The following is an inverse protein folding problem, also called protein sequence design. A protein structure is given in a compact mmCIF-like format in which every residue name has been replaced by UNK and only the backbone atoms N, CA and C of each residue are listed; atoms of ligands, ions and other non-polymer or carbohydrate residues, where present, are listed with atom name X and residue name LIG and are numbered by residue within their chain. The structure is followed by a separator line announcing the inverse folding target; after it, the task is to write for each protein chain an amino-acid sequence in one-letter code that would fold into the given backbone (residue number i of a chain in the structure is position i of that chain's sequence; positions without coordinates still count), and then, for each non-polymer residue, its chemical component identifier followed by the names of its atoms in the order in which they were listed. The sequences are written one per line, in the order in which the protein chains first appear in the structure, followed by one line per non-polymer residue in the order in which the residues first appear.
data_IF_416373135702
#
_entry.id   IF_416373135702
#
_cell.length_a   1.000
_cell.length_b   1.000
_cell.length_c   1.000
_cell.angle_alpha   90.00
_cell.angle_beta   90.00
_cell.angle_gamma   90.00
#
_symmetry.space_group_name_H-M   'P 1'
#
loop_
_entity.id
_entity.type
_entity.pdbx_description
1 polymer ?
#
# COMPACT_ATOMS: atom_id res chain seq x y z
N UNK A 1 -12.76 -24.61 -12.20
CA UNK A 1 -12.27 -23.23 -12.65
C UNK A 1 -10.55 -22.95 -12.86
N UNK A 2 -10.51 -21.80 -13.91
CA UNK A 2 -9.21 -21.82 -14.63
C UNK A 2 -8.45 -21.03 -13.08
N UNK A 3 -7.63 -20.95 -12.40
CA UNK A 3 -6.71 -20.70 -11.27
C UNK A 3 -6.14 -18.93 -11.95
N UNK A 4 -5.99 -19.20 -13.22
CA UNK A 4 -5.13 -17.84 -13.96
C UNK A 4 -6.43 -16.70 -14.19
N UNK A 5 -7.27 -16.88 -14.63
CA UNK A 5 -8.64 -16.36 -14.40
C UNK A 5 -9.13 -15.43 -13.65
N UNK A 6 -9.28 -16.40 -12.19
CA UNK A 6 -10.03 -15.52 -11.06
C UNK A 6 -8.67 -14.63 -10.72
N UNK A 7 -7.35 -15.02 -10.74
CA UNK A 7 -6.24 -14.48 -10.26
C UNK A 7 -5.90 -13.42 -11.17
N UNK A 8 -6.87 -12.84 -12.05
CA UNK A 8 -6.60 -11.86 -13.21
C UNK A 8 -7.96 -10.84 -12.78
N UNK A 9 -9.60 -11.23 -12.58
CA UNK A 9 -10.30 -11.08 -12.05
C UNK A 9 -10.18 -10.29 -10.92
N UNK A 10 -9.46 -10.54 -9.86
CA UNK A 10 -8.79 -10.10 -8.60
C UNK A 10 -7.53 -9.15 -8.64
N UNK A 11 -6.88 -8.74 -9.72
CA UNK A 11 -5.66 -7.96 -10.15
C UNK A 11 -6.77 -6.76 -10.51
N UNK A 12 -7.71 -6.70 -11.58
CA UNK A 12 -8.86 -5.83 -11.82
C UNK A 12 -9.69 -5.23 -11.35
N UNK A 13 -9.89 -5.37 -9.71
CA UNK A 13 -11.05 -4.99 -8.85
C UNK A 13 -11.07 -3.62 -9.41
N UNK A 14 -12.46 -3.31 -9.69
CA UNK A 14 -13.12 -1.96 -9.86
C UNK A 14 -12.45 -0.50 -8.37
N UNK A 15 -11.59 -0.68 -7.63
CA UNK A 15 -11.49 -0.14 -6.50
C UNK A 15 -9.53 0.04 -6.84
N UNK A 16 -9.06 -0.62 -7.41
CA UNK A 16 -7.99 -0.69 -7.55
C UNK A 16 -7.66 -0.11 -9.14
N UNK A 17 -8.44 -0.25 -10.16
CA UNK A 17 -8.66 0.17 -11.40
C UNK A 17 -8.09 1.60 -10.94
N UNK A 18 -10.13 2.54 -10.58
CA UNK A 18 -10.05 3.36 -9.76
C UNK A 18 -8.81 4.16 -9.29
N UNK A 19 -7.98 3.49 -8.52
CA UNK A 19 -6.85 4.16 -7.62
C UNK A 19 -5.86 4.41 -8.65
N UNK A 20 -5.54 3.40 -9.85
CA UNK A 20 -4.33 2.97 -10.33
C UNK A 20 -4.86 4.60 -11.43
N UNK A 21 -5.94 4.92 -11.94
CA UNK A 21 -6.25 5.90 -12.42
C UNK A 21 -5.92 7.43 -12.00
N UNK A 22 -6.84 7.40 -10.79
CA UNK A 22 -6.38 8.68 -9.82
C UNK A 22 -5.08 8.38 -9.69
N UNK A 23 -4.29 7.98 -9.58
CA UNK A 23 -2.48 8.16 -9.54
C UNK A 23 -1.62 8.37 -10.19
N UNK A 24 -2.25 8.07 -11.64
CA UNK A 24 -1.65 7.98 -12.95
C UNK A 24 -2.25 9.57 -13.36
N UNK A 25 -3.36 9.99 -13.19
CA UNK A 25 -4.20 11.96 -13.04
C UNK A 25 -3.26 12.14 -12.63
N UNK A 26 -3.20 12.25 -11.27
CA UNK A 26 -2.32 13.42 -10.47
C UNK A 26 -0.32 13.09 -10.97
N UNK A 27 -0.04 11.96 -11.54
CA UNK A 27 1.17 12.18 -11.90
C UNK A 27 1.45 13.13 -12.84
N UNK A 28 0.38 13.11 -13.83
CA UNK A 28 0.37 13.87 -15.26
C UNK A 28 -0.09 14.90 -15.06
N UNK A 29 -1.11 15.50 -13.89
CA UNK A 29 -0.94 16.83 -13.42
C UNK A 29 0.10 17.52 -12.93
N UNK A 30 0.86 17.12 -12.38
CA UNK A 30 2.33 17.20 -11.82
C UNK A 30 2.98 17.84 -12.69
N UNK A 31 3.50 16.73 -13.50
CA UNK A 31 4.05 16.80 -14.81
C UNK A 31 3.69 17.85 -15.87
N UNK A 32 2.22 18.29 -16.11
CA UNK A 32 1.57 19.16 -17.05
C UNK A 32 2.21 20.44 -16.20
N UNK A 33 1.87 20.79 -14.64
CA UNK A 33 1.70 21.80 -14.05
C UNK A 33 3.02 22.29 -14.07
N UNK A 34 4.33 21.18 -13.98
CA UNK A 34 5.40 21.63 -14.14
C UNK A 34 6.23 22.07 -15.32
N UNK A 35 5.67 21.57 -16.26
CA UNK A 35 6.20 21.85 -18.08
C UNK A 35 5.76 23.58 -18.16
N UNK A 36 4.06 23.69 -17.85
CA UNK A 36 3.39 24.99 -17.77
C UNK A 36 4.26 26.18 -16.86
N UNK A 37 4.59 26.09 -15.37
CA UNK A 37 5.24 27.27 -14.94
C UNK A 37 6.32 27.23 -15.49
N UNK A 38 7.48 26.06 -15.82
CA UNK A 38 8.48 26.44 -16.83
C UNK A 38 8.42 26.88 -17.89
N UNK A 39 7.79 26.84 -18.76
CA UNK A 39 7.14 27.53 -20.02
C UNK A 39 6.96 28.77 -19.88
N UNK A 40 6.31 29.33 -18.92
CA UNK A 40 5.64 30.68 -18.38
C UNK A 40 6.21 31.75 -17.68
N UNK A 41 6.99 31.01 -17.12
CA UNK A 41 8.28 31.95 -15.92
C UNK A 41 10.02 31.89 -16.06
N UNK A 42 10.46 30.29 -17.03
CA UNK A 42 11.62 30.58 -17.21
C UNK A 42 11.59 30.15 -18.53
N UNK A 43 11.90 31.07 -19.46
CA UNK A 43 11.96 31.01 -20.99
C UNK A 43 13.59 30.29 -21.96
N UNK A 44 14.40 30.51 -20.40
CA UNK A 44 15.71 30.03 -20.71
C UNK A 44 15.66 29.10 -20.83
N UNK A 45 14.71 27.83 -19.90
CA UNK A 45 14.72 26.49 -20.21
C UNK A 45 14.75 25.81 -21.65
N UNK A 46 15.74 25.03 -22.41
CA UNK A 46 15.07 24.35 -23.36
C UNK A 46 13.67 23.58 -23.69
N UNK A 47 13.36 23.57 -24.97
CA UNK A 47 12.05 22.82 -24.59
C UNK A 47 12.54 21.36 -24.55
N UNK A 48 13.54 20.78 -24.78
CA UNK A 48 13.85 19.34 -24.69
C UNK A 48 14.31 18.95 -23.05
N UNK A 49 14.91 19.43 -22.08
CA UNK A 49 15.09 19.86 -21.03
C UNK A 49 13.79 19.46 -20.50
N UNK A 50 12.84 20.76 -21.09
CA UNK A 50 11.31 20.94 -19.85
C UNK A 50 10.58 19.19 -20.17
N UNK A 51 10.67 19.50 -21.70
CA UNK A 51 9.65 17.69 -21.85
C UNK A 51 10.55 16.62 -21.16
N UNK A 52 11.82 16.65 -21.30
CA UNK A 52 12.31 15.25 -20.56
C UNK A 52 12.48 15.28 -18.44
N UNK A 53 12.49 16.31 -17.93
CA UNK A 53 11.82 16.36 -16.52
C UNK A 53 10.74 16.57 -16.37
N UNK A 54 9.67 16.79 -17.67
CA UNK A 54 8.04 16.49 -17.00
C UNK A 54 7.90 14.94 -17.49
N UNK A 55 8.55 14.28 -18.37
CA UNK A 55 8.53 12.96 -18.30
C UNK A 55 9.33 12.40 -16.85
N UNK A 56 10.23 12.82 -16.71
CA UNK A 56 10.74 12.19 -15.30
C UNK A 56 10.16 12.82 -14.25
N UNK A 57 9.45 13.85 -13.69
CA UNK A 57 8.21 13.42 -13.05
C UNK A 57 7.38 13.02 -12.59
N UNK A 58 6.73 12.52 -14.10
CA UNK A 58 5.82 11.45 -14.15
C UNK A 58 6.08 10.72 -13.58
N UNK A 59 7.18 10.22 -14.31
CA UNK A 59 8.10 8.52 -14.03
C UNK A 59 7.68 8.27 -12.56
N UNK A 60 9.10 9.07 -12.22
CA UNK A 60 9.28 9.23 -10.55
C UNK A 60 8.09 8.62 -9.59
N UNK A 61 7.14 9.42 -10.11
CA UNK A 61 5.88 9.61 -9.01
C UNK A 61 5.30 8.19 -9.27
N UNK A 62 5.12 7.92 -10.31
CA UNK A 62 4.41 6.27 -10.28
C UNK A 62 5.32 5.35 -9.78
N UNK A 63 6.73 5.34 -10.40
CA UNK A 63 8.08 4.73 -9.33
C UNK A 63 7.54 4.37 -7.84
N UNK A 64 7.66 5.93 -7.18
CA UNK A 64 8.04 5.93 -6.41
C UNK A 64 6.89 5.32 -5.18
N UNK A 65 5.31 5.67 -6.31
CA UNK A 65 4.25 5.08 -5.43
C UNK A 65 4.09 3.75 -5.43
N UNK A 66 4.43 3.28 -6.46
CA UNK A 66 4.14 1.34 -6.71
C UNK A 66 5.18 1.11 -5.91
N UNK A 67 6.48 0.91 -5.79
CA UNK A 67 7.62 0.88 -4.92
C UNK A 67 7.34 0.33 -3.68
N UNK A 68 6.55 1.80 -2.58
CA UNK A 68 5.83 2.10 -1.79
C UNK A 68 5.01 1.33 -1.17
N UNK A 69 3.79 1.16 -2.54
CA UNK A 69 2.83 0.52 -2.23
C UNK A 69 2.89 -0.92 -2.14
N UNK A 70 4.27 -1.86 -2.89
CA UNK A 70 4.52 -2.88 -3.21
C UNK A 70 5.26 -3.15 -1.87
N UNK A 71 5.75 -2.56 -1.04
CA UNK A 71 7.04 -2.57 0.43
C UNK A 71 5.88 -2.69 1.52
N UNK A 72 5.07 -2.12 1.31
CA UNK A 72 3.73 -2.17 2.21
C UNK A 72 2.77 -3.24 2.14
N UNK A 73 2.34 -3.58 1.03
CA UNK A 73 2.06 -5.24 0.98
C UNK A 73 2.68 -6.57 1.38
N UNK A 74 4.61 -5.78 0.98
CA UNK A 74 5.00 -7.30 1.25
C UNK A 74 5.23 -7.05 3.12
N UNK A 75 4.57 -6.35 4.02
CA UNK A 75 4.74 -6.73 5.12
C UNK A 75 5.77 -5.36 5.67
N UNK A 76 7.05 -4.75 4.48
CA UNK A 76 7.59 -4.00 5.49
C UNK A 76 7.27 -2.52 6.41
N UNK A 77 7.38 -2.21 7.40
CA UNK A 77 6.97 -1.51 8.03
C UNK A 77 5.79 -2.67 9.05
N UNK A 78 5.04 -3.35 8.77
CA UNK A 78 3.78 -3.53 9.31
C UNK A 78 4.29 -4.53 10.45
N UNK A 79 5.68 -5.04 10.82
CA UNK A 79 6.24 -5.91 11.59
C UNK A 79 5.84 -5.37 13.16
N UNK A 80 6.32 -3.72 13.37
CA UNK A 80 6.22 -3.48 14.27
C UNK A 80 5.01 -3.48 15.23
N UNK A 81 3.69 -3.12 14.03
CA UNK A 81 2.35 -3.11 14.15
C UNK A 81 2.07 -5.03 14.40
N UNK A 82 2.32 -5.28 14.00
CA UNK A 82 2.12 -7.54 14.22
C UNK A 82 2.59 -7.74 15.89
N UNK A 83 4.03 -7.29 16.06
CA UNK A 83 4.59 -7.31 17.27
C UNK A 83 3.47 -6.74 18.68
N UNK A 84 2.80 -5.34 18.51
CA UNK A 84 2.70 -4.79 19.30
C UNK A 84 0.68 -5.19 19.41
N UNK A 85 0.43 -5.70 18.30
CA UNK A 85 -0.63 -6.26 18.66
C UNK A 85 -0.97 -7.64 19.23
N UNK A 86 -0.01 -8.65 18.78
CA UNK A 86 0.95 -10.02 19.30
C UNK A 86 0.97 -9.98 20.89
N UNK A 87 1.28 -8.57 21.24
CA UNK A 87 1.73 -8.54 22.67
C UNK A 87 0.57 -8.18 23.33
N UNK A 88 -0.36 -7.05 22.75
CA UNK A 88 -1.81 -7.20 23.05
C UNK A 88 -2.52 -8.42 23.32
N UNK A 89 -2.70 -9.31 22.53
CA UNK A 89 -3.31 -10.50 22.25
C UNK A 89 -2.85 -11.53 23.77
N UNK A 90 -1.37 -11.68 23.56
CA UNK A 90 -0.74 -12.44 24.73
C UNK A 90 -1.18 -12.16 26.22
N UNK A 91 -0.87 -10.33 26.46
CA UNK A 91 -1.26 -9.63 27.79
C UNK A 91 -2.97 -10.06 28.09
N UNK A 92 -4.01 -10.12 27.01
CA UNK A 92 -5.30 -10.65 27.28
C UNK A 92 -5.24 -12.44 27.29
N UNK A 93 -4.47 -12.95 27.28
CA UNK A 93 -4.13 -14.50 27.48
C UNK A 93 -3.42 -14.83 28.98
N UNK A 94 -2.73 -13.78 29.45
CA UNK A 94 -2.40 -13.94 30.43
C UNK A 94 -2.86 -13.36 31.30
N UNK A 95 -3.93 -12.39 31.03
CA UNK A 95 -4.44 -11.86 32.36
C UNK A 95 -5.94 -12.95 32.26
N UNK A 96 -6.45 -13.41 31.22
CA UNK A 96 -7.27 -14.43 31.44
C UNK A 96 -7.02 -16.00 32.65
N UNK A 97 -5.56 -16.23 32.05
CA UNK A 97 -4.82 -17.49 32.97
C UNK A 97 -4.58 -16.97 34.00
N UNK A 98 -4.49 -15.33 34.78
CA UNK A 98 -4.41 -14.88 36.32
C UNK A 98 -5.82 -15.45 36.49
N UNK A 99 -7.15 -14.63 35.93
CA UNK A 99 -8.05 -14.64 36.43
C UNK A 99 -8.70 -16.47 37.11
N UNK A 100 -8.47 -17.24 35.84
CA UNK A 100 -8.49 -18.72 35.91
C UNK A 100 -8.16 -19.12 37.18
N UNK A 101 -7.42 -18.91 37.57
CA UNK A 101 -6.66 -19.08 39.36
C UNK A 101 -6.87 -18.58 40.47
N UNK A 102 -8.11 -17.40 40.50
CA UNK A 102 -8.61 -16.76 41.46
C UNK A 102 -10.15 -17.35 41.89
N UNK A 103 -10.10 -17.84 43.40
CA UNK A 103 -11.62 -18.03 43.61
C UNK A 103 -12.96 -17.73 43.13
N UNK A 104 -13.33 -18.93 42.55
CA UNK A 104 -15.25 -18.18 41.82
C UNK A 104 -16.06 -17.68 42.54
N UNK A 105 -15.65 -16.17 42.26
CA UNK A 105 -17.09 -15.39 42.14
C UNK A 105 -17.95 -15.17 40.83
N UNK A 106 -18.94 -14.87 41.24
CA UNK A 106 -20.13 -14.36 39.87
C UNK A 106 -19.60 -12.86 39.04
N UNK A 107 -18.53 -12.33 39.85
CA UNK A 107 -17.80 -10.67 39.03
C UNK A 107 -17.08 -11.48 37.78
N UNK A 108 -15.94 -12.41 38.44
CA UNK A 108 -15.03 -13.10 38.32
C UNK A 108 -15.31 -13.69 36.87
N UNK A 109 -16.86 -14.67 36.96
CA UNK A 109 -16.95 -15.66 36.18
C UNK A 109 -17.37 -14.24 34.85
N UNK A 110 -17.89 -13.26 35.04
CA UNK A 110 -18.07 -12.42 34.42
C UNK A 110 -16.84 -11.78 33.49
N UNK A 111 -16.11 -11.39 34.88
CA UNK A 111 -14.77 -10.88 33.62
C UNK A 111 -13.89 -11.69 32.98
N UNK A 112 -13.93 -13.26 33.60
CA UNK A 112 -13.40 -14.43 32.59
C UNK A 112 -14.24 -14.14 31.15
N UNK A 113 -15.72 -13.73 31.37
CA UNK A 113 -16.56 -14.33 30.15
C UNK A 113 -16.09 -12.99 28.97
N UNK A 114 -15.95 -11.57 29.68
CA UNK A 114 -15.34 -10.42 28.85
C UNK A 114 -14.08 -10.76 28.01
N UNK A 115 -12.98 -11.32 28.70
CA UNK A 115 -11.29 -11.87 28.49
C UNK A 115 -11.52 -12.83 27.20
N UNK A 116 -12.63 -14.08 27.39
CA UNK A 116 -12.75 -14.67 26.19
C UNK A 116 -13.52 -14.42 25.18
N UNK A 117 -14.19 -12.93 24.94
CA UNK A 117 -14.97 -12.84 23.84
C UNK A 117 -14.05 -11.42 23.73
N UNK A 118 -13.30 -10.80 24.21
CA UNK A 118 -11.93 -9.98 23.92
C UNK A 118 -11.19 -10.63 22.56
N UNK A 119 -10.85 -11.90 23.60
CA UNK A 119 -9.25 -12.68 22.48
C UNK A 119 -9.85 -13.24 21.62
N UNK A 120 -11.19 -13.58 21.65
CA UNK A 120 -11.66 -13.95 20.61
C UNK A 120 -11.80 -13.13 19.02
N UNK A 121 -12.12 -11.88 19.57
CA UNK A 121 -12.38 -10.89 18.52
C UNK A 121 -10.82 -10.08 18.03
N UNK A 122 -9.65 -10.38 19.42
CA UNK A 122 -8.42 -10.26 18.42
C UNK A 122 -7.76 -10.94 18.11
N UNK A 123 -8.34 -12.08 18.08
CA UNK A 123 -7.32 -13.32 17.05
C UNK A 123 -8.14 -13.45 16.10
N UNK A 124 -9.32 -13.29 15.92
CA UNK A 124 -10.36 -12.98 14.23
C UNK A 124 -9.42 -12.17 13.56
N UNK A 125 -9.33 -10.94 13.80
CA UNK A 125 -8.79 -9.64 13.28
C UNK A 125 -7.32 -10.32 13.38
N UNK A 126 -6.41 -10.78 13.46
CA UNK A 126 -5.03 -10.65 13.44
C UNK A 126 -5.15 -12.48 12.26
N UNK A 127 -5.99 -12.88 12.19
CA UNK A 127 -6.04 -13.87 11.14
C UNK A 127 -6.94 -13.88 9.85
N UNK A 128 -7.67 -12.87 10.01
CA UNK A 128 -8.29 -11.93 8.60
C UNK A 128 -7.28 -11.30 8.01
N UNK A 129 -6.09 -10.42 9.13
CA UNK A 129 -4.99 -9.81 8.42
C UNK A 129 -4.05 -11.05 7.37
N UNK A 130 -3.78 -12.18 8.55
CA UNK A 130 -2.99 -12.89 7.48
C UNK A 130 -3.03 -13.54 7.01
N UNK A 131 -4.67 -14.03 6.53
CA UNK A 131 -4.78 -14.67 5.75
C UNK A 131 -5.18 -13.97 4.25
N UNK A 132 -5.13 -12.70 4.44
CA UNK A 132 -5.58 -12.21 3.30
C UNK A 132 -4.31 -11.83 1.76
N UNK A 133 -4.62 -12.69 1.06
CA UNK A 133 -3.97 -12.66 -0.04
C UNK A 133 -3.87 -11.46 -1.05
N UNK A 134 -3.22 -10.45 -0.90
CA UNK A 134 -2.96 -9.30 -1.68
C UNK A 134 -2.64 -10.00 -3.09
N UNK A 135 -3.47 -9.70 -4.32
CA UNK A 135 -2.75 -9.67 -5.35
C UNK A 135 -2.23 -8.20 -6.33
N UNK A 136 -1.33 -7.99 -5.92
CA UNK A 136 -0.11 -7.00 -6.80
C UNK A 136 -0.08 -6.57 -7.91
N UNK A 137 -0.56 -7.26 -9.19
CA UNK A 137 -0.26 -7.14 -10.18
C UNK A 137 -0.35 -6.04 -11.18
N UNK A 138 -1.80 -5.10 -10.41
CA UNK A 138 -2.00 -3.59 -10.76
C UNK A 138 -1.01 -3.03 -10.87
N UNK A 139 0.08 -3.03 -9.45
CA UNK A 139 1.08 -2.10 -8.79
C UNK A 139 2.51 -2.18 -9.82
N UNK A 140 2.62 -3.80 -10.12
CA UNK A 140 3.52 -4.26 -10.74
C UNK A 140 3.74 -3.41 -12.33
N UNK A 141 2.23 -3.33 -12.85
CA UNK A 141 2.21 -3.06 -14.04
C UNK A 141 2.46 -1.52 -13.93
N UNK A 142 1.75 -0.49 -12.76
CA UNK A 142 2.41 0.71 -12.74
C UNK A 142 3.60 1.09 -12.16
N UNK A 143 4.44 0.36 -11.95
CA UNK A 143 5.91 0.07 -12.00
C UNK A 143 6.02 0.24 -12.93
N UNK A 144 5.88 -0.72 -14.47
CA UNK A 144 6.23 -1.06 -15.38
C UNK A 144 6.20 0.79 -16.31
N UNK A 145 4.83 1.04 -16.22
CA UNK A 145 4.67 2.46 -17.16
C UNK A 145 5.32 3.37 -16.69
N UNK A 146 5.93 4.09 -15.02
CA UNK A 146 6.75 4.25 -14.63
C UNK A 146 8.29 4.25 -15.21
N UNK A 147 8.18 2.96 -15.22
CA UNK A 147 9.70 2.71 -15.84
C UNK A 147 10.01 3.08 -17.29
N UNK A 148 8.60 3.23 -17.98
CA UNK A 148 8.54 3.75 -19.61
C UNK A 148 9.15 4.99 -19.66
N UNK A 149 8.36 5.67 -18.96
CA UNK A 149 8.38 7.09 -18.42
C UNK A 149 9.73 7.99 -18.20
N UNK A 150 10.45 6.97 -17.55
CA UNK A 150 11.58 7.12 -17.06
C UNK A 150 12.70 6.92 -18.25
N UNK A 151 12.68 5.82 -19.36
CA UNK A 151 12.83 5.72 -19.96
C UNK A 151 13.03 6.67 -21.59
N UNK A 152 11.67 6.87 -21.76
CA UNK A 152 11.56 7.83 -22.21
C UNK A 152 12.13 9.43 -22.27
N UNK A 153 12.31 9.82 -20.55
CA UNK A 153 12.97 11.03 -20.15
C UNK A 153 14.25 10.61 -20.64
N UNK A 154 14.65 9.91 -20.45
CA UNK A 154 16.35 9.94 -20.81
C UNK A 154 16.73 9.73 -22.24
N UNK A 155 15.71 9.02 -23.05
CA UNK A 155 15.63 8.84 -24.74
C UNK A 155 16.14 10.72 -25.04
N UNK A 156 14.55 11.42 -24.29
CA UNK A 156 14.76 12.84 -24.75
C UNK A 156 15.62 13.77 -24.23
N UNK A 157 16.26 12.94 -23.16
CA UNK A 157 17.50 13.80 -22.45
C UNK A 157 18.85 14.08 -23.28
N UNK A 158 19.02 12.50 -23.79
CA UNK A 158 20.28 12.21 -24.41
C UNK A 158 20.53 12.12 -25.92
N UNK A 159 19.48 11.16 -26.33
CA UNK A 159 19.09 11.43 -27.65
C UNK A 159 18.43 13.28 -28.09
N UNK A 160 19.66 13.58 -28.59
CA UNK A 160 19.85 15.16 -29.76
C UNK A 160 20.84 15.93 -29.34
#
# INVERSE_FOLDING_TARGET
MNPAREYFKEAFGWKKILHFTIVLLLSIIAGISLYFYRRSYKSEIPYKSNVSDTLLVIGAINLAYSTIVILFSLGFGTTFFKSIRNNSLTRAKNELESEKRKPSSEEQRAKIRILEKEIKIKSEKIEQCENKKINRFIYYLMLVIGTIFLISSSIVAYIN
#
